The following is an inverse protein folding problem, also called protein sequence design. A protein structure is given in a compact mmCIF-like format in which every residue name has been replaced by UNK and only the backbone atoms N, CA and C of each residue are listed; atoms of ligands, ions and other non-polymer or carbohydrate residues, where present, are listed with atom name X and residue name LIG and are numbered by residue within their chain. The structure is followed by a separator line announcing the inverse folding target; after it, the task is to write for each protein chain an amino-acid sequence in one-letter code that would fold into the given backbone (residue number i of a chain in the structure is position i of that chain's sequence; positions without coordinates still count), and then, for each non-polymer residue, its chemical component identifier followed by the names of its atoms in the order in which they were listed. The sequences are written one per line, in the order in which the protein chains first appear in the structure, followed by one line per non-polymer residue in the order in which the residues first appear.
data_IF_540890460692
#
_entry.id   IF_540890460692
#
_cell.length_a   1.000
_cell.length_b   1.000
_cell.length_c   1.000
_cell.angle_alpha   90.00
_cell.angle_beta   90.00
_cell.angle_gamma   90.00
#
_symmetry.space_group_name_H-M   'P 1'
#
loop_
_entity.id
_entity.type
_entity.pdbx_description
1 polymer ?
#
# COMPACT_ATOMS: atom_id res chain seq x y z
N UNK A 1 2.26 -27.72 -20.09
CA UNK A 1 1.68 -26.59 -19.68
C UNK A 1 2.65 -25.93 -18.79
N UNK A 2 2.10 -24.36 -19.05
CA UNK A 2 3.02 -23.68 -18.27
C UNK A 2 1.90 -23.10 -17.10
N UNK A 3 2.80 -23.41 -15.84
CA UNK A 3 1.61 -22.82 -14.67
C UNK A 3 1.76 -21.12 -14.76
N UNK A 4 0.32 -20.98 -15.08
CA UNK A 4 0.17 -19.31 -15.13
C UNK A 4 0.48 -18.98 -13.91
N UNK A 5 1.77 -18.03 -13.37
CA UNK A 5 1.70 -18.00 -12.06
C UNK A 5 0.74 -16.83 -11.75
N UNK A 6 0.12 -17.12 -10.39
CA UNK A 6 -0.83 -16.55 -9.49
C UNK A 6 -0.17 -15.13 -9.97
N UNK A 7 -1.25 -13.75 -10.08
CA UNK A 7 -0.94 -12.82 -9.70
C UNK A 7 -1.18 -11.93 -8.84
N UNK A 8 -0.21 -12.69 -7.64
CA UNK A 8 -0.11 -11.93 -6.56
C UNK A 8 0.28 -10.93 -6.23
N UNK A 9 -0.67 -10.15 -5.47
CA UNK A 9 -0.21 -8.51 -5.26
C UNK A 9 0.11 -7.96 -3.93
N UNK A 10 0.97 -7.23 -3.61
CA UNK A 10 1.36 -6.62 -2.48
C UNK A 10 0.58 -4.80 -2.48
N UNK A 11 -0.29 -5.04 -1.36
CA UNK A 11 -1.01 -4.05 -1.07
C UNK A 11 -0.89 -3.38 0.50
N UNK A 12 -0.19 -1.95 -0.22
CA UNK A 12 0.46 -1.26 0.96
C UNK A 12 -0.24 -0.05 1.42
N UNK A 13 -0.50 0.46 2.35
CA UNK A 13 -0.61 2.14 2.78
C UNK A 13 0.64 2.26 2.39
N UNK A 14 0.12 4.17 2.28
CA UNK A 14 1.26 5.18 2.11
C UNK A 14 1.98 5.97 3.40
N UNK A 15 0.82 6.47 4.17
CA UNK A 15 1.27 7.30 4.99
C UNK A 15 1.82 6.18 6.35
N UNK A 16 2.96 6.36 7.33
CA UNK A 16 3.27 5.06 8.03
C UNK A 16 3.71 4.07 7.52
N UNK A 17 3.78 3.64 6.52
CA UNK A 17 4.01 2.31 5.46
C UNK A 17 5.32 2.47 4.72
N UNK A 18 4.94 3.31 3.66
CA UNK A 18 5.86 4.02 2.51
C UNK A 18 6.96 5.08 3.14
N UNK A 19 5.97 5.92 3.72
CA UNK A 19 7.14 7.47 4.00
C UNK A 19 6.30 7.56 5.63
N UNK A 20 6.59 8.05 6.68
CA UNK A 20 6.26 8.76 7.80
C UNK A 20 5.24 9.09 7.47
N UNK A 21 4.53 8.73 8.76
CA UNK A 21 2.99 9.73 9.27
C UNK A 21 3.47 10.87 10.16
N UNK A 22 3.26 11.92 8.98
CA UNK A 22 3.63 13.29 9.67
C UNK A 22 2.06 14.14 10.16
N UNK A 23 0.49 13.20 9.17
CA UNK A 23 -0.43 14.05 9.03
C UNK A 23 -0.79 13.77 7.75
N UNK A 24 -1.42 15.73 7.27
CA UNK A 24 -1.49 15.36 6.21
C UNK A 24 -0.71 15.69 5.38
N UNK A 25 0.63 14.96 4.91
CA UNK A 25 1.80 15.05 4.11
C UNK A 25 1.22 14.89 2.42
N UNK A 26 1.25 16.02 1.86
CA UNK A 26 0.95 16.82 0.82
C UNK A 26 2.11 17.50 -0.24
N UNK A 27 3.17 17.58 0.69
CA UNK A 27 4.16 18.25 -0.16
C UNK A 27 5.40 17.50 0.11
N UNK A 28 6.53 17.41 -0.84
CA UNK A 28 7.74 16.61 -1.16
C UNK A 28 8.27 16.86 0.33
N UNK A 29 8.95 17.99 0.33
CA UNK A 29 10.00 17.97 1.66
C UNK A 29 9.61 17.42 2.95
N UNK A 30 8.12 17.00 2.85
CA UNK A 30 7.77 16.57 3.95
C UNK A 30 7.02 15.11 4.06
N UNK A 31 7.75 14.55 2.69
CA UNK A 31 7.71 13.28 2.30
C UNK A 31 9.41 12.69 2.70
N UNK A 32 9.48 11.82 3.30
CA UNK A 32 10.43 11.24 4.40
C UNK A 32 9.71 9.58 3.89
N UNK A 33 10.77 8.86 2.84
CA UNK A 33 10.47 7.39 2.98
C UNK A 33 10.78 6.87 4.36
N UNK A 34 10.33 5.60 5.02
CA UNK A 34 11.18 4.76 5.75
C UNK A 34 11.79 4.20 5.10
N UNK A 35 12.93 3.91 6.01
CA UNK A 35 14.04 3.49 5.86
C UNK A 35 14.08 1.79 6.11
N UNK A 36 14.81 1.72 4.54
CA UNK A 36 15.05 0.52 4.02
C UNK A 36 13.50 -0.20 3.28
N UNK A 37 12.51 1.10 2.76
CA UNK A 37 11.41 0.84 1.84
C UNK A 37 11.48 0.27 0.64
N UNK A 38 12.78 1.07 0.15
CA UNK A 38 12.87 0.41 -1.71
C UNK A 38 13.67 -1.19 -1.30
N UNK A 39 14.49 -1.85 -0.45
CA UNK A 39 14.99 -2.60 -0.57
C UNK A 39 13.88 -4.02 -0.42
N UNK A 40 12.99 -3.75 0.53
CA UNK A 40 11.76 -4.89 0.85
C UNK A 40 10.88 -4.49 -0.22
N UNK A 41 10.46 -3.42 -1.11
CA UNK A 41 9.56 -3.88 -1.95
C UNK A 41 10.79 -4.23 -3.40
N UNK A 42 11.46 -4.14 -3.54
CA UNK A 42 12.43 -4.72 -4.61
C UNK A 42 12.40 -6.53 -4.27
N UNK A 43 12.82 -6.94 -2.86
CA UNK A 43 12.45 -8.18 -2.47
C UNK A 43 11.24 -8.84 -3.05
N UNK A 44 9.97 -8.14 -2.80
CA UNK A 44 8.46 -8.68 -3.09
C UNK A 44 8.43 -8.60 -4.22
N UNK A 45 8.91 -7.24 -5.51
CA UNK A 45 8.83 -7.71 -6.70
C UNK A 45 9.05 -8.90 -7.40
N UNK A 46 10.77 -8.95 -6.73
CA UNK A 46 11.50 -10.14 -7.24
C UNK A 46 11.01 -11.58 -6.68
N UNK A 47 10.00 -11.54 -5.85
CA UNK A 47 9.41 -12.60 -5.09
C UNK A 47 7.77 -12.88 -6.01
N UNK A 48 7.88 -12.03 -6.75
CA UNK A 48 6.19 -11.91 -7.99
C UNK A 48 5.50 -11.02 -7.75
N UNK A 49 4.98 -10.25 -6.80
CA UNK A 49 4.55 -9.72 -6.27
C UNK A 49 4.24 -8.47 -7.36
N UNK A 50 2.69 -8.15 -7.36
CA UNK A 50 2.37 -6.71 -8.19
C UNK A 50 2.69 -5.57 -7.29
N UNK A 51 3.11 -4.40 -7.16
CA UNK A 51 3.10 -4.22 -5.81
C UNK A 51 1.70 -2.65 -6.35
N UNK A 52 1.02 -2.33 -5.15
CA UNK A 52 -0.21 -1.77 -5.29
C UNK A 52 0.00 -0.44 -3.83
N UNK A 53 -0.61 0.33 -4.14
CA UNK A 53 -0.54 1.55 -2.85
C UNK A 53 -2.17 1.61 -2.58
N UNK A 54 -2.67 1.65 -1.59
CA UNK A 54 -4.07 1.88 -0.71
C UNK A 54 -4.17 2.90 -0.01
N UNK A 55 -4.61 3.76 -0.25
CA UNK A 55 -4.65 4.88 0.85
C UNK A 55 -5.85 5.74 1.22
N UNK A 56 -5.53 6.07 2.11
CA UNK A 56 -6.80 7.71 2.29
C UNK A 56 -6.31 8.58 2.73
N UNK A 57 -6.46 9.15 1.60
CA UNK A 57 -6.12 11.30 1.83
C UNK A 57 -7.31 12.36 2.20
N UNK A 58 -7.82 11.72 3.41
CA UNK A 58 -8.89 12.23 3.61
C UNK A 58 -8.45 14.14 3.66
N UNK A 59 -7.57 14.83 4.06
CA UNK A 59 -6.88 15.46 3.64
C UNK A 59 -7.83 16.86 2.55
N UNK A 60 -7.41 16.10 1.59
CA UNK A 60 -8.40 16.54 0.33
C UNK A 60 -10.37 16.81 0.69
N UNK A 61 -10.48 15.71 1.19
CA UNK A 61 -12.21 16.40 1.10
C UNK A 61 -11.85 16.91 2.38
N UNK A 62 -11.17 17.01 3.57
CA UNK A 62 -11.68 18.12 4.28
C UNK A 62 -10.76 19.56 3.81
N UNK A 63 -10.55 19.76 2.60
CA UNK A 63 -9.97 21.09 1.86
C UNK A 63 -8.68 21.28 2.94
N UNK A 64 -7.61 20.74 3.34
CA UNK A 64 -6.13 20.94 3.77
C UNK A 64 -5.18 20.78 2.26
N UNK A 65 -5.43 19.94 1.35
CA UNK A 65 -4.72 20.19 -0.14
C UNK A 65 -5.52 19.70 -1.00
N UNK A 66 -5.40 20.39 -2.25
CA UNK A 66 -6.12 19.81 -3.21
C UNK A 66 -5.74 18.41 -3.79
N UNK A 67 -6.50 17.87 -4.79
CA UNK A 67 -6.14 16.55 -5.33
C UNK A 67 -5.20 16.87 -6.50
N UNK A 68 -4.80 18.17 -7.38
CA UNK A 68 -3.56 18.23 -7.86
C UNK A 68 -2.10 18.09 -7.12
N UNK A 69 -2.16 18.81 -6.03
CA UNK A 69 -1.35 18.51 -5.02
C UNK A 69 -0.67 17.25 -4.47
N UNK A 70 -2.01 16.09 -4.10
CA UNK A 70 -1.85 14.63 -4.37
C UNK A 70 -0.97 14.34 -5.35
N UNK A 71 -1.51 14.64 -6.49
CA UNK A 71 -1.21 13.82 -7.66
C UNK A 71 0.49 14.28 -7.84
N UNK A 72 0.84 15.62 -7.78
CA UNK A 72 1.98 15.74 -8.02
C UNK A 72 3.24 15.18 -6.72
N UNK A 73 2.47 15.06 -5.43
CA UNK A 73 3.29 14.16 -4.42
C UNK A 73 3.40 12.61 -4.74
N UNK A 74 2.16 12.20 -5.53
CA UNK A 74 2.31 10.77 -6.08
C UNK A 74 2.65 10.72 -7.39
N UNK A 75 3.29 11.19 -7.87
CA UNK A 75 4.11 11.25 -9.12
C UNK A 75 5.86 11.63 -8.92
N UNK A 76 6.09 12.06 -7.56
CA UNK A 76 7.38 12.41 -6.89
C UNK A 76 7.59 10.81 -6.58
N UNK A 77 7.27 10.41 -5.57
CA UNK A 77 7.05 9.27 -4.91
C UNK A 77 7.23 8.14 -6.16
N UNK A 78 6.07 7.32 -7.26
CA UNK A 78 6.15 6.83 -8.35
C UNK A 78 7.61 6.96 -9.00
N UNK A 79 8.23 8.13 -9.13
CA UNK A 79 9.81 8.73 -10.07
C UNK A 79 10.51 8.04 -9.06
N UNK A 80 10.71 8.32 -7.88
CA UNK A 80 11.46 7.76 -6.70
C UNK A 80 11.76 6.24 -6.43
N UNK A 81 10.80 5.47 -6.98
CA UNK A 81 10.53 4.16 -6.92
C UNK A 81 11.23 3.49 -8.45
N UNK A 82 10.48 4.60 -9.37
CA UNK A 82 11.12 3.96 -10.96
C UNK A 82 12.87 4.29 -11.24
N UNK A 83 13.44 5.25 -10.21
CA UNK A 83 15.10 5.64 -10.18
C UNK A 83 15.70 4.55 -9.59
N UNK A 84 15.14 3.97 -8.69
CA UNK A 84 15.47 2.56 -8.32
C UNK A 84 14.79 1.16 -8.84
N UNK A 85 14.33 1.08 -9.97
CA UNK A 85 14.25 0.14 -10.63
C UNK A 85 12.71 -0.77 -10.39
N UNK A 86 11.56 0.17 -9.10
CA UNK A 86 10.64 -0.44 -8.46
C UNK A 86 9.63 -0.10 -8.99
N UNK A 87 8.66 -0.64 -9.15
CA UNK A 87 7.82 -0.53 -10.22
C UNK A 87 6.09 -0.71 -9.33
N UNK A 88 5.80 0.38 -8.55
CA UNK A 88 4.36 0.60 -8.29
C UNK A 88 3.57 0.52 -9.41
N UNK A 89 2.68 -0.46 -9.46
CA UNK A 89 1.48 -0.83 -10.66
C UNK A 89 0.74 -0.15 -10.94
N UNK A 90 0.01 0.64 -9.71
CA UNK A 90 -0.89 1.41 -9.21
C UNK A 90 -1.14 1.70 -8.25
N UNK A 91 -1.32 3.78 -8.33
CA UNK A 91 -2.06 3.78 -6.43
C UNK A 91 -3.67 3.77 -6.59
N UNK A 92 -4.59 3.74 -5.77
CA UNK A 92 -5.42 3.70 -5.51
C UNK A 92 -5.49 4.75 -4.20
N UNK A 93 -6.57 5.70 -4.37
CA UNK A 93 -6.46 6.43 -2.93
C UNK A 93 -8.16 6.91 -2.83
N UNK A 94 -8.27 7.16 -1.98
CA UNK A 94 -9.71 7.96 -1.18
C UNK A 94 -9.49 9.24 -0.90
N UNK A 95 -9.94 10.34 -1.14
CA UNK A 95 -10.15 11.35 -1.16
C UNK A 95 -11.33 12.19 -0.02
N UNK A 96 -11.55 11.23 0.36
CA UNK A 96 -13.37 11.11 1.45
C UNK A 96 -12.85 11.71 2.83
N UNK A 97 -13.14 12.70 3.16
CA UNK A 97 -12.88 12.72 4.64
C UNK A 97 -14.46 11.77 5.37
N UNK A 98 -14.17 11.10 6.67
CA UNK A 98 -14.86 10.39 7.51
C UNK A 98 -16.59 10.28 7.23
N UNK A 99 -16.89 12.02 7.14
CA UNK A 99 -18.10 12.36 7.39
C UNK A 99 -18.80 11.72 6.38
N UNK A 100 -17.92 12.19 4.84
CA UNK A 100 -18.89 11.38 3.39
C UNK A 100 -19.33 10.34 3.05
N UNK A 101 -19.21 9.52 4.42
CA UNK A 101 -20.01 7.84 4.19
C UNK A 101 -19.44 7.51 2.56
N UNK A 102 -18.34 8.01 2.07
CA UNK A 102 -18.00 7.27 1.24
C UNK A 102 -17.61 5.57 0.78
N UNK A 103 -18.30 4.91 -0.01
CA UNK A 103 -17.73 3.26 -0.27
C UNK A 103 -16.14 2.52 -0.67
N UNK A 104 -14.94 3.73 -0.93
CA UNK A 104 -13.85 3.05 -1.08
C UNK A 104 -12.98 3.57 0.08
N UNK A 105 -13.44 4.41 0.82
CA UNK A 105 -12.73 4.19 2.16
C UNK A 105 -12.09 3.20 3.42
N UNK A 106 -11.01 2.99 3.36
CA UNK A 106 -10.66 2.10 4.30
C UNK A 106 -10.85 2.38 5.51
N UNK A 107 -11.93 1.12 6.34
CA UNK A 107 -11.78 -0.17 5.98
C UNK A 107 -12.66 -0.85 5.13
N UNK A 108 -13.01 0.38 4.33
CA UNK A 108 -14.01 -0.26 3.03
C UNK A 108 -12.73 -1.24 1.96
N UNK A 109 -13.25 -2.15 1.58
CA UNK A 109 -12.28 -3.20 0.70
C UNK A 109 -12.27 -2.73 -1.07
N UNK A 110 -13.16 -1.43 -1.18
CA UNK A 110 -12.99 -1.43 -2.25
C UNK A 110 -11.64 -1.05 -3.28
N UNK A 111 -11.08 0.00 -3.03
CA UNK A 111 -9.69 0.25 -3.43
C UNK A 111 -8.65 -1.37 -3.71
N UNK A 112 -8.98 -2.18 -2.75
CA UNK A 112 -7.94 -3.31 -3.03
C UNK A 112 -8.91 -4.13 -4.51
N UNK A 113 -10.43 -4.40 -4.30
CA UNK A 113 -11.19 -4.77 -5.31
C UNK A 113 -11.51 -3.93 -6.43
N UNK A 114 -10.87 -2.91 -6.39
CA UNK A 114 -10.86 -2.53 -8.08
C UNK A 114 -9.19 -2.67 -8.55
N UNK A 115 -8.23 -3.34 -8.09
CA UNK A 115 -7.39 -3.63 -8.20
C UNK A 115 -7.41 -5.25 -8.99
N UNK A 116 -7.84 -5.75 -7.79
CA UNK A 116 -8.32 -7.51 -7.94
C UNK A 116 -9.11 -7.48 -9.45
N UNK A 117 -10.28 -6.78 -9.61
CA UNK A 117 -10.87 -6.25 -10.83
C UNK A 117 -9.90 -5.83 -11.94
N UNK A 118 -9.03 -5.11 -11.98
CA UNK A 118 -8.25 -3.92 -13.19
C UNK A 118 -7.10 -5.40 -13.32
N UNK A 119 -6.26 -5.79 -12.29
CA UNK A 119 -5.31 -6.48 -12.98
C UNK A 119 -5.33 -8.31 -12.80
N UNK A 120 -6.49 -8.87 -12.40
CA UNK A 120 -6.76 -9.85 -12.49
C UNK A 120 -5.97 -11.04 -10.96
N UNK A 121 -5.78 -9.96 -9.99
CA UNK A 121 -5.42 -10.33 -8.25
C UNK A 121 -5.82 -11.56 -8.12
N UNK A 122 -4.92 -12.64 -7.41
CA UNK A 122 -5.10 -13.26 -6.24
C UNK A 122 -4.61 -13.24 -5.18
N UNK A 123 -5.98 -12.81 -4.66
CA UNK A 123 -6.15 -12.45 -3.59
C UNK A 123 -6.05 -13.24 -2.14
N UNK A 124 -5.91 -14.53 -2.10
CA UNK A 124 -5.65 -15.57 -1.26
C UNK A 124 -4.08 -15.66 -0.75
N UNK A 125 -3.18 -15.38 -2.50
CA UNK A 125 -1.83 -15.39 -2.22
C UNK A 125 -1.11 -14.09 -2.19
N UNK A 126 -2.08 -12.95 -2.33
CA UNK A 126 -1.95 -11.87 -1.59
C UNK A 126 -1.39 -11.23 -0.27
N UNK A 127 -0.72 -10.05 -0.10
CA UNK A 127 -0.38 -9.76 0.91
C UNK A 127 -1.15 -8.43 1.44
N UNK A 128 -1.56 -7.65 2.16
CA UNK A 128 -1.76 -6.12 2.84
C UNK A 128 -1.18 -6.18 3.91
N UNK A 129 -0.41 -4.50 3.54
CA UNK A 129 0.54 -4.39 4.88
C UNK A 129 0.03 -2.93 5.19
N UNK A 130 -0.54 -2.65 6.70
CA UNK A 130 -0.47 -1.33 6.95
C UNK A 130 -0.09 -0.81 8.38
N UNK A 131 -0.04 0.55 8.63
CA UNK A 131 0.34 1.05 9.97
C UNK A 131 -1.28 1.01 10.61
N UNK A 132 -2.40 0.99 10.66
CA UNK A 132 -3.89 1.36 10.86
C UNK A 132 -4.36 0.40 10.92
N UNK A 133 -5.49 -0.19 11.90
CA UNK A 133 -6.23 -1.55 12.21
C UNK A 133 -7.16 -1.50 11.06
N UNK A 134 -7.83 -0.38 10.26
CA UNK A 134 -8.52 0.18 9.02
C UNK A 134 -7.99 -0.50 7.33
N UNK A 135 -6.27 -1.06 7.61
CA UNK A 135 -5.96 -1.57 6.44
C UNK A 135 -6.03 -3.19 6.83
N UNK A 136 -5.59 -3.46 7.88
CA UNK A 136 -5.56 -5.00 8.23
C UNK A 136 -7.13 -5.48 7.82
N UNK A 137 -8.28 -4.51 8.43
CA UNK A 137 -9.64 -4.90 8.21
C UNK A 137 -10.07 -4.56 6.67
N UNK A 138 -9.65 -3.70 5.83
CA UNK A 138 -9.58 -3.81 4.72
C UNK A 138 -9.25 -4.60 3.36
N UNK A 139 -8.40 -5.46 3.93
CA UNK A 139 -7.38 -6.34 3.22
C UNK A 139 -8.53 -7.63 3.52
N UNK A 140 -8.71 -7.88 5.13
CA UNK A 140 -9.86 -9.03 5.22
C UNK A 140 -10.99 -8.96 4.68
N UNK A 141 -11.43 -8.28 4.54
CA UNK A 141 -13.09 -7.75 3.89
C UNK A 141 -12.94 -7.86 2.19
N UNK A 142 -11.89 -7.88 1.82
CA UNK A 142 -11.25 -7.65 0.46
C UNK A 142 -10.82 -9.85 0.17
N UNK A 143 -10.61 -10.42 1.53
CA UNK A 143 -10.03 -11.44 1.20
C UNK A 143 -8.59 -11.78 0.70
N UNK A 144 -8.17 -10.55 1.29
CA UNK A 144 -6.63 -10.99 0.94
C UNK A 144 -5.91 -11.92 2.43
N UNK A 145 -5.15 -12.89 1.88
CA UNK A 145 -5.10 -14.04 2.44
C UNK A 145 -4.09 -13.95 3.82
N UNK A 146 -2.99 -12.58 3.67
CA UNK A 146 -2.19 -12.43 4.62
C UNK A 146 -2.19 -10.81 4.91
N UNK A 147 -2.17 -10.62 5.98
CA UNK A 147 -2.32 -8.88 6.63
C UNK A 147 -2.09 -8.69 7.89
N UNK A 148 -0.96 -7.63 7.25
CA UNK A 148 -0.12 -7.89 8.53
C UNK A 148 -0.44 -6.06 8.82
N UNK A 149 0.06 -5.52 10.63
CA UNK A 149 -0.37 -4.17 11.44
C UNK A 149 1.11 -4.05 11.39
N UNK A 150 1.44 -2.90 10.90
CA UNK A 150 2.73 -2.27 11.51
C UNK A 150 2.61 -1.56 12.65
N UNK A 151 2.27 -2.20 14.10
CA UNK A 151 2.28 -1.67 15.45
C UNK A 151 3.22 -1.08 16.24
N UNK A 152 4.69 -1.19 15.16
CA UNK A 152 6.03 -0.81 16.01
C UNK A 152 6.30 -1.61 17.02
N UNK A 153 5.55 -2.44 17.26
CA UNK A 153 6.05 -4.30 19.07
C UNK A 153 5.90 -5.38 17.99
N UNK A 154 5.32 -5.59 17.07
CA UNK A 154 5.58 -6.93 16.56
C UNK A 154 6.27 -6.68 15.43
N UNK A 155 6.02 -5.80 14.37
CA UNK A 155 6.46 -5.09 12.94
C UNK A 155 6.54 -3.78 12.83
N UNK A 156 7.97 -3.21 12.72
CA UNK A 156 8.43 -1.91 12.73
C UNK A 156 8.02 -1.28 11.55
N UNK A 157 8.33 -1.82 10.44
CA UNK A 157 8.30 -1.56 8.97
C UNK A 157 8.07 -2.92 8.12
N UNK A 158 8.35 -2.56 7.09
CA UNK A 158 8.05 -3.20 5.78
C UNK A 158 9.06 -4.63 5.58
N UNK A 159 10.33 -4.11 6.40
CA UNK A 159 11.15 -5.30 6.21
C UNK A 159 10.82 -6.34 7.46
N UNK A 160 10.16 -6.10 8.48
CA UNK A 160 9.91 -7.40 9.51
C UNK A 160 9.05 -7.98 8.84
N UNK A 161 8.19 -7.36 8.39
CA UNK A 161 7.05 -8.62 7.64
C UNK A 161 8.06 -9.75 6.45
N UNK A 162 8.75 -8.65 5.31
CA UNK A 162 9.59 -9.29 4.75
C UNK A 162 10.37 -10.74 4.97
N UNK A 163 11.32 -10.47 6.19
CA UNK A 163 12.18 -10.90 6.89
C UNK A 163 11.22 -12.44 7.75
N UNK A 164 10.33 -12.28 8.19
CA UNK A 164 8.94 -12.63 8.83
C UNK A 164 8.95 -14.25 7.23
N UNK A 165 8.19 -13.85 6.45
CA UNK A 165 8.12 -14.40 5.27
C UNK A 165 9.19 -15.01 4.61
N UNK A 166 10.23 -14.65 4.40
CA UNK A 166 11.54 -15.33 3.91
C UNK A 166 11.51 -16.59 5.19
N UNK A 167 11.61 -16.28 6.78
CA UNK A 167 11.71 -17.41 7.26
C UNK A 167 10.95 -18.68 7.44
N UNK A 168 9.68 -17.93 7.27
CA UNK A 168 8.90 -19.03 7.03
C UNK A 168 8.70 -19.89 5.43
N UNK A 169 9.32 -19.28 4.75
CA UNK A 169 9.73 -20.08 3.16
C UNK A 169 8.18 -19.39 2.53
N UNK A 170 7.29 -18.66 2.85
CA UNK A 170 5.79 -18.18 2.98
C UNK A 170 5.95 -16.89 1.70
N UNK A 171 7.44 -16.51 1.27
CA UNK A 171 7.54 -15.25 0.28
C UNK A 171 7.07 -15.58 -0.99
#
# INVERSE_FOLDING_TARGET
MIKETANKALFLDRDGVINEDAGYVCEIKDFKFIDGIFDALREFAKAGYKLFVVTNQSGIGRGYYTQEQFDALNKFMLESFKKEQIFITKVYFCPHAPEQKCTCRKPNPKMILDACKEFDIDLENSLMIGDKSSDVEAGKRAGVGKNFLLDGINFKDVRDVLNKLKKEKSL
#
